data_IF_195096402269
#
_entry.id   IF_195096402269
#
_cell.length_a   1.000
_cell.length_b   1.000
_cell.length_c   1.000
_cell.angle_alpha   90.00
_cell.angle_beta   90.00
_cell.angle_gamma   90.00
#
_symmetry.space_group_name_H-M   'P 1'
#
loop_
_entity.id
_entity.type
_entity.pdbx_description
1 polymer ?
#
# COMPACT_ATOMS: atom_id res chain seq x y z
N UNK A 1 14.66 5.25 24.65
CA UNK A 1 13.74 4.19 23.87
C UNK A 1 11.79 4.72 24.18
N UNK A 2 11.62 5.35 23.09
CA UNK A 2 10.15 5.81 22.95
C UNK A 2 9.23 4.40 23.01
N UNK A 3 8.21 4.34 24.11
CA UNK A 3 7.02 3.27 23.33
C UNK A 3 6.50 3.80 22.11
N UNK A 4 6.52 1.81 21.75
CA UNK A 4 5.60 1.96 20.70
C UNK A 4 4.36 2.73 20.50
N UNK A 5 4.00 3.80 19.61
CA UNK A 5 3.18 4.18 19.49
C UNK A 5 1.79 3.56 19.51
N UNK A 6 1.38 3.54 21.08
CA UNK A 6 -0.09 2.88 21.25
C UNK A 6 -1.26 3.71 20.53
N UNK A 7 -1.66 2.90 19.40
CA UNK A 7 -2.32 3.89 18.03
C UNK A 7 -2.76 2.23 17.73
N UNK A 8 -5.11 2.74 17.17
CA UNK A 8 -5.71 1.74 15.84
C UNK A 8 -5.42 2.26 14.66
N UNK A 9 -4.75 1.89 13.82
CA UNK A 9 -4.72 1.69 12.53
C UNK A 9 -6.40 1.44 11.79
N UNK A 10 -6.83 2.03 11.27
CA UNK A 10 -8.37 2.40 10.64
C UNK A 10 -7.61 1.65 8.79
N UNK A 11 -8.42 0.63 8.53
CA UNK A 11 -7.92 0.37 7.19
C UNK A 11 -9.08 0.25 6.08
N UNK A 12 -9.21 0.42 4.96
CA UNK A 12 -10.03 0.53 3.69
C UNK A 12 -9.68 -0.17 2.37
N UNK A 13 -10.43 -0.59 1.58
CA UNK A 13 -10.12 -0.97 0.17
C UNK A 13 -10.55 -0.01 -0.69
N UNK A 14 -9.90 0.46 -1.91
CA UNK A 14 -9.77 1.12 -2.55
C UNK A 14 -9.42 1.01 -4.16
N UNK A 15 -9.96 1.46 -5.29
CA UNK A 15 -9.57 1.18 -6.21
C UNK A 15 -8.68 2.67 -7.06
N UNK A 16 -7.66 2.35 -7.76
CA UNK A 16 -6.70 3.75 -8.08
C UNK A 16 -6.75 3.42 -9.53
N UNK A 17 -7.69 4.49 -10.57
CA UNK A 17 -7.08 4.68 -11.93
C UNK A 17 -5.70 4.24 -12.31
N UNK A 18 -5.54 3.52 -13.31
CA UNK A 18 -4.10 3.41 -13.91
C UNK A 18 -4.50 3.10 -15.33
N UNK A 19 -3.77 3.77 -16.43
CA UNK A 19 -4.02 3.32 -17.95
C UNK A 19 -5.18 2.72 -18.68
N UNK A 20 -6.23 2.26 -18.05
CA UNK A 20 -7.46 1.73 -18.56
C UNK A 20 -7.80 0.51 -17.90
N UNK A 21 -7.24 0.48 -16.36
CA UNK A 21 -7.42 -0.71 -15.21
C UNK A 21 -7.52 0.15 -14.13
N UNK A 22 -8.48 -0.35 -13.67
CA UNK A 22 -8.22 -0.40 -11.88
C UNK A 22 -7.37 -1.19 -11.16
N UNK A 23 -6.13 -0.81 -10.22
CA UNK A 23 -5.33 -1.34 -9.04
C UNK A 23 -6.00 -1.21 -7.89
N UNK A 24 -6.30 -2.75 -7.38
CA UNK A 24 -6.96 -2.69 -5.84
C UNK A 24 -5.62 -1.86 -4.79
N UNK A 25 -6.07 -1.48 -3.69
CA UNK A 25 -5.08 -1.26 -2.64
C UNK A 25 -5.69 -1.25 -1.22
N UNK A 26 -5.35 -1.35 -0.62
CA UNK A 26 -5.36 -0.89 0.77
C UNK A 26 -5.03 -0.02 1.26
N UNK A 27 -5.55 0.83 1.90
CA UNK A 27 -5.20 2.14 2.59
C UNK A 27 -5.48 2.17 3.87
N UNK A 28 -4.26 2.70 5.04
CA UNK A 28 -3.81 2.34 6.34
C UNK A 28 -3.92 4.07 7.01
N UNK A 29 -4.54 3.95 8.17
CA UNK A 29 -4.55 5.21 8.60
C UNK A 29 -4.66 5.56 9.88
N UNK A 30 -3.33 5.90 10.43
CA UNK A 30 -3.27 5.60 11.83
C UNK A 30 -4.04 6.75 12.60
N UNK A 31 -4.60 6.31 13.31
CA UNK A 31 -5.18 7.96 14.19
C UNK A 31 -5.09 9.25 14.37
N UNK A 32 -3.27 9.10 14.57
CA UNK A 32 -3.13 10.68 14.26
C UNK A 32 -1.77 10.22 13.23
N UNK A 33 -2.33 11.17 11.99
CA UNK A 33 -1.66 11.09 10.85
C UNK A 33 -0.64 12.09 11.28
N UNK A 34 0.29 12.13 10.79
CA UNK A 34 1.52 12.83 11.04
C UNK A 34 1.84 13.81 9.71
N UNK A 35 0.78 13.40 8.73
CA UNK A 35 0.97 13.23 7.18
C UNK A 35 1.37 12.91 6.00
N UNK A 36 1.41 13.47 4.84
CA UNK A 36 2.21 12.41 3.80
C UNK A 36 1.92 10.74 3.67
N UNK A 37 2.45 10.24 2.72
CA UNK A 37 1.89 9.28 2.30
C UNK A 37 3.11 7.66 2.04
N UNK A 38 3.51 7.04 2.56
CA UNK A 38 4.25 5.30 1.94
C UNK A 38 3.27 5.06 1.13
N UNK A 39 4.10 4.48 0.38
CA UNK A 39 3.45 3.43 -0.52
C UNK A 39 3.77 2.32 -0.32
N UNK A 40 3.43 1.19 0.00
CA UNK A 40 3.61 0.34 -0.15
C UNK A 40 3.44 -1.10 -0.95
N UNK A 41 4.54 -1.44 -1.41
CA UNK A 41 4.80 -2.70 -2.72
C UNK A 41 5.21 -4.05 -1.55
N UNK A 42 4.43 -5.21 -1.32
CA UNK A 42 4.64 -6.06 -0.97
C UNK A 42 5.71 -6.86 -1.77
N UNK A 43 6.36 -8.29 -0.61
CA UNK A 43 7.47 -9.12 -1.20
C UNK A 43 6.52 -9.54 -2.15
N UNK A 44 7.42 -11.23 -2.39
CA UNK A 44 7.04 -12.47 -3.36
C UNK A 44 7.56 -12.19 -4.76
N UNK A 45 8.70 -11.67 -5.26
CA UNK A 45 9.24 -11.83 -6.42
C UNK A 45 8.09 -10.98 -7.21
N UNK A 46 7.79 -10.45 -7.64
CA UNK A 46 6.33 -10.10 -8.18
C UNK A 46 5.34 -11.12 -8.61
N UNK A 47 5.61 -12.33 -7.88
CA UNK A 47 4.71 -13.63 -8.66
C UNK A 47 4.18 -13.91 -7.28
N UNK A 48 3.90 -13.48 -6.62
CA UNK A 48 3.24 -14.04 -5.18
C UNK A 48 2.71 -12.83 -4.21
N UNK A 49 1.92 -13.27 -3.45
CA UNK A 49 1.33 -11.67 -2.45
C UNK A 49 0.04 -11.13 -2.71
N UNK A 50 -0.24 -10.70 -2.05
CA UNK A 50 -1.73 -9.42 -2.00
C UNK A 50 -1.48 -8.08 -0.83
N UNK A 51 -1.95 -6.98 -1.00
CA UNK A 51 -1.86 -6.51 -0.25
C UNK A 51 -2.73 -6.66 1.22
N UNK A 52 -3.80 -8.11 0.68
CA UNK A 52 -4.10 -8.38 2.13
C UNK A 52 -3.90 -9.34 2.94
N UNK A 53 -2.37 -10.22 1.73
CA UNK A 53 -1.83 -10.93 2.50
C UNK A 53 -0.41 -10.22 3.50
N UNK A 54 -0.32 -9.21 3.51
CA UNK A 54 0.75 -8.17 3.71
C UNK A 54 -0.10 -6.95 5.04
N UNK A 55 -1.15 -7.19 5.40
CA UNK A 55 -1.65 -6.66 6.93
C UNK A 55 -1.67 -6.43 7.52
N UNK A 56 -0.88 -7.33 8.35
CA UNK A 56 0.25 -6.56 9.64
C UNK A 56 1.23 -6.35 9.58
N UNK A 57 2.14 -6.26 8.79
CA UNK A 57 3.33 -5.60 8.47
C UNK A 57 2.75 -4.16 7.92
N UNK A 58 1.82 -3.57 7.14
CA UNK A 58 1.53 -2.94 6.82
C UNK A 58 0.76 -1.88 7.55
N UNK A 59 0.14 -2.74 8.35
CA UNK A 59 -0.64 -2.03 9.61
C UNK A 59 0.29 -1.25 10.09
N UNK A 60 1.23 -2.25 11.04
CA UNK A 60 2.18 -2.06 11.69
C UNK A 60 3.36 -0.72 10.97
N UNK A 61 3.34 -0.76 9.93
CA UNK A 61 4.07 0.21 9.57
C UNK A 61 3.30 1.56 9.29
N UNK A 62 2.43 1.53 9.09
CA UNK A 62 1.41 2.76 9.49
C UNK A 62 1.09 3.19 11.08
N UNK A 63 1.03 2.32 11.62
CA UNK A 63 1.16 2.58 13.21
C UNK A 63 2.16 3.13 14.04
N UNK A 64 3.53 2.78 13.75
CA UNK A 64 5.03 3.41 13.84
C UNK A 64 5.72 4.02 13.48
N UNK A 65 5.07 4.43 12.14
CA UNK A 65 5.77 5.91 11.45
C UNK A 65 4.62 7.00 11.47
N UNK A 66 3.35 7.28 11.97
CA UNK A 66 2.54 7.53 12.39
C UNK A 66 2.15 8.51 10.85
N UNK A 67 2.40 7.75 9.30
CA UNK A 67 2.10 7.77 8.31
C UNK A 67 0.96 7.20 7.86
N UNK A 68 -0.01 7.52 6.61
CA UNK A 68 -1.27 6.93 5.95
C UNK A 68 -0.63 6.18 5.01
N UNK A 69 -0.24 4.76 5.01
CA UNK A 69 0.21 3.69 3.91
C UNK A 69 -0.65 3.49 3.08
N UNK A 70 -0.23 3.13 1.86
CA UNK A 70 -1.07 2.37 0.58
C UNK A 70 -0.40 1.26 -0.26
N UNK A 71 -0.98 0.13 0.90
CA UNK A 71 -0.73 -0.90 0.10
C UNK A 71 -1.36 -1.60 -1.30
N UNK A 72 -0.29 -1.76 -2.17
CA UNK A 72 -0.80 -1.77 -3.68
C UNK A 72 -0.88 -3.02 -3.77
N UNK A 73 -2.06 -3.69 -4.51
CA UNK A 73 -2.42 -5.00 -4.81
C UNK A 73 -2.02 -5.38 -6.89
N UNK A 74 -0.85 -5.10 -6.54
CA UNK A 74 -0.01 -4.64 -8.17
C UNK A 74 -0.43 -6.20 -8.93
N UNK A 75 -0.41 -6.43 -10.18
CA UNK A 75 -0.50 -7.12 -10.76
C UNK A 75 0.80 -8.08 -11.06
N UNK A 76 0.81 -9.67 -11.33
CA UNK A 76 1.45 -10.39 -10.78
C UNK A 76 1.81 -11.10 -12.22
N UNK A 77 3.55 -11.33 -12.25
CA UNK A 77 3.97 -12.05 -13.42
C UNK A 77 3.78 -13.28 -12.75
N UNK A 78 3.70 -14.48 -14.02
CA UNK A 78 3.88 -14.43 -15.43
C UNK A 78 2.64 -13.74 -15.85
N UNK A 79 1.30 -14.06 -15.52
CA UNK A 79 -0.06 -13.45 -15.82
C UNK A 79 -0.08 -11.74 -16.72
N UNK A 80 0.52 -11.17 -15.83
CA UNK A 80 0.87 -10.10 -16.00
C UNK A 80 2.80 -9.59 -16.62
N UNK A 81 3.29 -9.04 -17.16
CA UNK A 81 5.28 -9.49 -17.87
C UNK A 81 5.28 -7.82 -17.14
N UNK A 82 6.88 -7.79 -16.69
CA UNK A 82 7.18 -6.25 -16.84
C UNK A 82 6.89 -5.26 -18.05
N UNK A 83 6.42 -4.49 -17.80
CA UNK A 83 6.52 -3.17 -16.35
C UNK A 83 5.15 -3.37 -15.89
N UNK A 84 4.15 -3.88 -15.93
CA UNK A 84 2.75 -4.36 -15.65
C UNK A 84 2.70 -3.87 -13.58
N UNK A 85 3.43 -4.64 -13.05
CA UNK A 85 3.45 -4.31 -11.46
C UNK A 85 4.11 -2.95 -11.19
N UNK A 86 4.95 -2.48 -11.81
CA UNK A 86 5.45 -1.43 -11.80
C UNK A 86 4.51 -0.25 -11.86
N UNK A 87 4.13 -0.16 -13.09
CA UNK A 87 2.97 1.06 -13.23
C UNK A 87 1.75 0.85 -12.56
N UNK A 88 1.42 -0.15 -11.83
CA UNK A 88 0.37 -0.30 -11.06
C UNK A 88 0.79 0.37 -9.72
N UNK A 89 2.21 0.44 -8.96
CA UNK A 89 2.42 0.92 -8.07
C UNK A 89 3.07 2.43 -8.40
N UNK A 90 3.09 2.80 -9.43
CA UNK A 90 3.56 4.56 -10.31
C UNK A 90 2.15 4.90 -10.11
N UNK A 91 1.09 4.05 -10.57
CA UNK A 91 -0.07 4.55 -10.05
C UNK A 91 -0.96 5.18 -8.90
N UNK A 92 -0.21 3.87 -7.47
CA UNK A 92 -0.63 4.62 -5.96
C UNK A 92 0.47 5.92 -5.65
N UNK A 93 1.63 5.90 -6.15
CA UNK A 93 2.52 6.68 -6.00
C UNK A 93 1.92 8.23 -6.79
N UNK A 94 1.54 8.09 -7.53
CA UNK A 94 0.39 9.40 -8.41
C UNK A 94 -0.72 9.79 -7.58
N UNK A 95 -1.27 8.86 -7.13
CA UNK A 95 -2.61 9.46 -6.34
C UNK A 95 -2.01 9.80 -4.92
N UNK A 96 -1.18 9.49 -3.98
CA UNK A 96 -0.60 9.49 -2.88
C UNK A 96 0.11 10.97 -2.78
N UNK A 97 0.08 11.51 -4.41
CA UNK A 97 0.60 12.97 -4.20
C UNK A 97 -0.19 14.10 -4.39
N UNK A 98 -1.70 13.80 -4.30
CA UNK A 98 -2.51 14.41 -4.35
C UNK A 98 -3.00 15.30 -3.53
#
# INVERSE_FOLDING_TARGET
>A
MTSPAEGTVRWTEALLPSGGHQVPVRVYRPERSLGGWLVWAHGGSWQHGSAAQWHEVTSDLARFSGHNVVGVDYRLAPAHAHPAALLDVLAAVRWARR
#
